data_IF_237832155013
#
_entry.id   IF_237832155013
#
_cell.length_a   1.000
_cell.length_b   1.000
_cell.length_c   1.000
_cell.angle_alpha   90.00
_cell.angle_beta   90.00
_cell.angle_gamma   90.00
#
_symmetry.space_group_name_H-M   'P 1'
#
loop_
_entity.id
_entity.type
_entity.pdbx_description
1 polymer ?
#
# COMPACT_ATOMS: atom_id res chain seq x y z
N UNK A 1 5.87 12.38 -41.66
CA UNK A 1 5.43 11.27 -40.43
C UNK A 1 5.99 11.66 -39.19
N UNK A 2 4.37 11.68 -38.59
CA UNK A 2 4.79 12.08 -37.23
C UNK A 2 5.51 11.02 -36.25
N UNK A 3 6.44 12.01 -35.20
CA UNK A 3 7.38 10.67 -35.00
C UNK A 3 6.27 10.44 -33.67
N UNK A 4 5.74 9.11 -33.60
CA UNK A 4 5.35 8.49 -32.11
C UNK A 4 6.25 8.77 -30.97
N UNK A 5 6.22 10.15 -30.15
CA UNK A 5 6.44 9.83 -29.12
C UNK A 5 6.13 8.34 -28.00
N UNK A 6 7.62 8.45 -27.58
CA UNK A 6 8.05 6.87 -26.84
C UNK A 6 5.97 6.21 -25.99
N UNK A 7 6.01 5.63 -26.90
CA UNK A 7 4.64 4.58 -26.16
C UNK A 7 5.61 3.60 -24.73
N UNK A 8 5.03 3.68 -23.79
CA UNK A 8 5.76 2.98 -22.22
C UNK A 8 5.80 1.09 -23.17
N UNK A 9 6.38 0.57 -22.64
CA UNK A 9 6.64 -0.99 -22.85
C UNK A 9 5.89 -1.43 -21.80
N UNK A 10 4.82 -1.94 -21.45
CA UNK A 10 4.25 -2.75 -20.15
C UNK A 10 5.45 -3.73 -19.66
N UNK A 11 5.61 -3.44 -18.24
CA UNK A 11 6.36 -4.79 -17.79
C UNK A 11 6.82 -6.09 -17.76
N UNK A 12 5.83 -5.99 -17.98
CA UNK A 12 5.41 -7.80 -18.23
C UNK A 12 6.21 -8.08 -19.92
N UNK A 13 6.10 -7.23 -20.35
CA UNK A 13 6.75 -7.27 -22.08
C UNK A 13 8.14 -7.09 -21.63
N UNK A 14 8.79 -6.84 -20.70
CA UNK A 14 10.50 -6.58 -20.42
C UNK A 14 10.49 -7.50 -19.91
N UNK A 15 12.08 -8.51 -20.30
CA UNK A 15 12.77 -9.69 -19.91
C UNK A 15 13.98 -9.38 -18.86
N UNK A 16 14.48 -9.27 -18.23
CA UNK A 16 15.97 -9.19 -17.75
C UNK A 16 16.48 -10.66 -17.62
N UNK A 17 17.67 -10.50 -18.95
CA UNK A 17 18.29 -11.62 -18.68
C UNK A 17 20.21 -11.93 -18.44
N UNK A 18 20.45 -10.54 -17.90
CA UNK A 18 21.62 -10.91 -16.87
C UNK A 18 21.78 -11.11 -15.88
N UNK A 19 23.09 -11.15 -15.45
CA UNK A 19 23.60 -12.32 -14.11
C UNK A 19 23.41 -10.92 -13.06
N UNK A 20 23.64 -9.80 -13.42
CA UNK A 20 23.76 -8.98 -12.24
C UNK A 20 22.37 -8.73 -11.68
N UNK A 21 21.58 -8.19 -12.41
CA UNK A 21 20.40 -7.86 -12.31
C UNK A 21 19.30 -8.97 -11.39
N UNK A 22 19.68 -10.40 -12.38
CA UNK A 22 18.65 -10.98 -11.79
C UNK A 22 19.02 -12.23 -10.31
N UNK A 23 20.39 -11.67 -10.24
CA UNK A 23 20.73 -12.17 -8.36
C UNK A 23 19.82 -11.74 -7.48
N UNK A 24 20.06 -10.16 -7.70
CA UNK A 24 18.83 -9.55 -6.47
C UNK A 24 17.29 -9.31 -6.77
N UNK A 25 17.06 -9.64 -8.17
CA UNK A 25 15.52 -9.87 -8.43
C UNK A 25 15.19 -11.50 -7.85
N UNK A 26 16.29 -12.12 -8.12
CA UNK A 26 15.25 -13.86 -7.57
C UNK A 26 15.72 -13.43 -6.08
N UNK A 27 16.81 -12.92 -5.25
CA UNK A 27 16.36 -12.30 -3.64
C UNK A 27 15.55 -11.74 -3.23
N UNK A 28 14.65 -10.36 -3.97
CA UNK A 28 13.86 -10.15 -3.53
C UNK A 28 12.75 -11.23 -3.59
N UNK A 29 12.32 -11.57 -4.71
CA UNK A 29 11.21 -12.65 -4.42
C UNK A 29 11.02 -13.59 -3.47
N UNK A 30 12.48 -15.01 -3.65
CA UNK A 30 12.21 -15.90 -3.06
C UNK A 30 12.45 -15.81 -1.75
N UNK A 31 13.25 -14.38 -1.05
CA UNK A 31 13.37 -14.40 0.25
C UNK A 31 13.13 -12.94 0.73
N UNK A 32 13.71 -12.04 0.58
CA UNK A 32 12.78 -10.21 1.06
C UNK A 32 11.51 -10.86 1.61
N UNK A 33 10.58 -10.90 -0.15
CA UNK A 33 9.34 -10.56 0.30
C UNK A 33 8.53 -11.53 1.15
N UNK A 34 8.84 -12.77 1.18
CA UNK A 34 8.25 -14.23 2.06
C UNK A 34 8.71 -13.41 3.47
N UNK A 35 10.43 -13.43 3.84
CA UNK A 35 10.44 -12.66 5.30
C UNK A 35 9.36 -11.61 5.78
N UNK A 36 9.46 -10.22 4.73
CA UNK A 36 8.86 -9.14 5.01
C UNK A 36 7.57 -9.63 5.22
N UNK A 37 6.68 -10.39 4.98
CA UNK A 37 5.54 -10.64 5.33
C UNK A 37 5.07 -11.61 6.47
N UNK A 38 6.31 -12.33 6.34
CA UNK A 38 6.54 -12.84 8.09
C UNK A 38 7.03 -11.81 9.47
N UNK A 39 6.70 -11.01 8.93
CA UNK A 39 7.34 -9.48 9.61
C UNK A 39 6.66 -8.75 9.76
N UNK A 40 5.65 -8.76 9.00
CA UNK A 40 4.59 -7.99 9.11
C UNK A 40 3.21 -8.43 9.55
N UNK A 41 3.34 -9.84 10.10
CA UNK A 41 2.62 -10.88 10.49
C UNK A 41 2.84 -11.00 11.83
N UNK A 42 4.19 -10.53 12.47
CA UNK A 42 4.58 -10.71 13.68
C UNK A 42 5.29 -12.22 14.07
N UNK A 43 5.31 -12.74 13.31
CA UNK A 43 5.76 -14.59 13.11
C UNK A 43 7.29 -15.05 13.26
N UNK A 44 8.03 -14.20 13.29
CA UNK A 44 9.27 -13.75 13.87
C UNK A 44 9.70 -13.86 15.17
N UNK A 45 10.42 -14.82 15.96
CA UNK A 45 10.84 -14.31 17.39
C UNK A 45 11.52 -13.30 17.86
N UNK A 46 13.18 -13.62 17.07
CA UNK A 46 13.84 -12.73 17.47
C UNK A 46 13.57 -11.60 16.57
N UNK A 47 12.98 -10.85 16.44
CA UNK A 47 12.85 -9.22 15.51
C UNK A 47 11.36 -8.97 16.43
N UNK A 48 11.74 -7.06 16.72
CA UNK A 48 11.01 -6.80 17.02
C UNK A 48 9.44 -6.60 16.24
N UNK A 49 8.43 -6.72 16.80
CA UNK A 49 6.75 -6.55 16.51
C UNK A 49 6.57 -5.66 15.39
N UNK A 50 6.13 -6.10 14.59
CA UNK A 50 5.76 -4.50 13.37
C UNK A 50 3.92 -4.42 13.74
N UNK A 51 3.19 -5.20 14.00
CA UNK A 51 2.21 -4.96 13.99
C UNK A 51 1.10 -4.78 13.37
N UNK A 52 1.66 -4.35 11.62
CA UNK A 52 1.27 -4.00 10.84
C UNK A 52 -0.23 -4.63 10.24
N UNK A 53 0.12 -5.71 10.70
CA UNK A 53 -1.10 -6.91 9.03
C UNK A 53 -2.39 -6.24 10.95
N UNK A 54 -2.34 -6.83 12.22
CA UNK A 54 -2.99 -6.85 13.55
C UNK A 54 -3.56 -5.09 13.55
N UNK A 55 -3.24 -4.29 13.05
CA UNK A 55 -3.44 -2.90 13.29
C UNK A 55 -4.99 -3.07 12.64
N UNK A 56 -4.47 -3.32 11.15
CA UNK A 56 -5.62 -3.67 9.84
C UNK A 56 -6.84 -4.49 10.38
N UNK A 57 -6.16 -5.44 11.24
CA UNK A 57 -7.44 -6.60 11.67
C UNK A 57 -8.31 -5.77 13.00
N UNK A 58 -7.67 -4.56 13.95
CA UNK A 58 -8.36 -3.98 14.97
C UNK A 58 -9.19 -3.21 13.94
N UNK A 59 -8.42 -2.44 13.34
CA UNK A 59 -9.37 -1.43 12.50
C UNK A 59 -10.56 -1.78 11.58
N UNK A 60 -10.25 -2.79 11.38
CA UNK A 60 -11.42 -3.89 10.37
C UNK A 60 -12.77 -4.22 11.34
N UNK A 61 -12.20 -4.69 12.69
CA UNK A 61 -13.01 -4.57 13.67
C UNK A 61 -13.03 -6.24 13.86
N UNK A 62 -11.81 -7.21 13.22
CA UNK A 62 -11.77 -8.29 13.66
C UNK A 62 -10.52 -8.88 14.76
N UNK A 63 -9.93 -8.08 15.50
CA UNK A 63 -9.73 -8.35 16.19
C UNK A 63 -9.85 -7.29 17.17
N UNK A 64 -9.59 -7.37 18.17
CA UNK A 64 -9.02 -6.38 19.82
C UNK A 64 -8.04 -6.30 20.21
N UNK A 65 -7.55 -4.76 20.32
CA UNK A 65 -6.32 -4.42 20.94
C UNK A 65 -5.92 -2.87 20.72
N UNK A 66 -4.23 -2.43 21.27
CA UNK A 66 -4.45 -1.64 20.35
C UNK A 66 -3.58 -1.11 19.45
N UNK A 67 -3.56 -0.17 19.04
CA UNK A 67 -2.77 0.59 17.66
C UNK A 67 -1.02 0.26 18.35
N UNK A 68 0.02 -0.29 17.50
CA UNK A 68 1.20 -0.46 17.55
C UNK A 68 1.84 0.10 16.70
N UNK A 69 3.57 0.66 16.42
CA UNK A 69 4.12 1.20 15.61
C UNK A 69 4.07 2.68 15.43
N UNK A 70 5.07 3.23 14.18
CA UNK A 70 4.81 4.28 14.27
C UNK A 70 3.76 4.82 13.19
N UNK A 71 3.20 5.92 13.18
CA UNK A 71 1.82 6.41 12.59
C UNK A 71 1.58 6.22 11.31
N UNK A 72 2.56 5.75 10.59
CA UNK A 72 2.87 5.59 8.98
C UNK A 72 2.98 3.73 9.02
N UNK A 73 2.65 3.30 10.16
CA UNK A 73 3.16 1.65 9.92
C UNK A 73 2.20 1.05 8.86
N UNK A 74 1.24 1.55 7.77
CA UNK A 74 0.15 1.13 6.99
C UNK A 74 1.48 1.07 5.89
N UNK A 75 2.04 2.18 5.92
CA UNK A 75 3.16 1.97 4.93
C UNK A 75 3.64 0.81 4.61
N UNK A 76 4.29 -0.08 5.29
CA UNK A 76 5.31 -1.30 4.91
C UNK A 76 4.21 -2.35 4.49
N UNK A 77 3.13 -2.15 5.03
CA UNK A 77 1.98 -3.03 3.54
C UNK A 77 1.86 -3.18 2.47
N UNK A 78 2.03 -1.48 2.07
CA UNK A 78 1.33 -0.99 0.80
C UNK A 78 2.57 -1.18 -0.04
N UNK A 79 3.72 -0.62 0.65
CA UNK A 79 5.20 -1.21 -0.05
C UNK A 79 5.49 -2.47 -0.10
N UNK A 80 5.23 -3.57 0.30
CA UNK A 80 5.12 -5.06 0.34
C UNK A 80 4.39 -5.43 -1.02
N UNK A 81 2.97 -5.10 -1.07
CA UNK A 81 1.87 -4.98 -1.79
C UNK A 81 2.62 -4.60 -3.17
N UNK A 82 3.18 -3.10 -3.06
CA UNK A 82 3.53 -2.57 -4.16
C UNK A 82 5.09 -3.37 -4.68
N UNK A 83 5.76 -4.13 -4.32
CA UNK A 83 6.88 -4.57 -4.84
C UNK A 83 6.62 -6.26 -5.11
N UNK A 84 5.53 -6.96 -4.32
CA UNK A 84 4.26 -7.97 -4.88
C UNK A 84 4.04 -7.46 -6.27
N UNK A 85 3.56 -7.03 -6.84
CA UNK A 85 2.89 -6.03 -7.65
C UNK A 85 3.96 -6.12 -9.28
N UNK A 86 5.67 -5.34 -8.67
CA UNK A 86 6.45 -5.38 -9.69
C UNK A 86 7.03 -6.80 -10.10
N UNK A 87 7.00 -7.62 -8.84
CA UNK A 87 7.35 -9.25 -8.86
C UNK A 87 6.53 -10.03 -9.83
N UNK A 88 5.47 -10.23 -9.74
CA UNK A 88 3.91 -10.74 -10.22
C UNK A 88 4.28 -10.23 -12.18
N UNK A 89 4.67 -9.06 -12.03
CA UNK A 89 4.57 -8.71 -13.21
C UNK A 89 6.13 -8.74 -14.53
N UNK A 90 7.08 -8.99 -13.24
CA UNK A 90 8.66 -8.99 -13.96
C UNK A 90 8.94 -10.58 -14.06
N UNK A 91 8.53 -11.59 -13.14
CA UNK A 91 9.09 -13.16 -13.09
C UNK A 91 7.64 -13.81 -13.60
N UNK A 92 6.37 -13.62 -13.98
CA UNK A 92 5.05 -14.12 -14.63
C UNK A 92 4.46 -14.48 -12.86
N UNK A 93 3.47 -15.08 -12.99
CA UNK A 93 2.63 -15.35 -11.81
C UNK A 93 2.67 -16.58 -10.67
N UNK A 94 3.07 -16.23 -9.54
CA UNK A 94 3.23 -17.35 -8.38
C UNK A 94 1.71 -16.90 -7.56
N UNK A 95 0.89 -18.15 -7.75
CA UNK A 95 -0.30 -18.28 -7.47
C UNK A 95 -0.73 -18.12 -5.61
N UNK A 96 0.68 -18.83 -5.02
CA UNK A 96 0.99 -18.58 -3.60
C UNK A 96 1.12 -16.63 -3.47
N UNK A 97 1.76 -16.44 -3.26
CA UNK A 97 1.99 -15.36 -3.52
C UNK A 97 1.06 -14.03 -3.63
N UNK A 98 0.60 -14.09 -5.08
CA UNK A 98 -0.80 -14.08 -5.20
C UNK A 98 -2.11 -13.34 -4.57
N UNK A 99 -2.05 -14.98 -3.70
CA UNK A 99 -2.99 -15.17 -2.72
C UNK A 99 -2.68 -14.49 -1.40
N UNK A 100 -1.30 -14.51 -1.43
CA UNK A 100 -1.42 -13.79 -0.09
C UNK A 100 -1.55 -12.03 -0.36
N UNK A 101 -1.32 -11.45 -1.20
CA UNK A 101 -1.85 -10.30 -1.43
C UNK A 101 -2.99 -10.23 -1.31
N UNK A 102 -3.97 -11.03 -2.12
CA UNK A 102 -4.93 -10.95 -2.19
C UNK A 102 -6.03 -10.80 -0.81
N UNK A 103 -5.57 -11.66 0.44
CA UNK A 103 -5.71 -11.49 1.29
C UNK A 103 -5.47 -10.39 1.97
N UNK A 104 -4.17 -9.70 2.01
CA UNK A 104 -4.01 -8.53 2.92
C UNK A 104 -4.74 -7.76 2.06
N UNK A 105 -5.28 -8.00 0.65
CA UNK A 105 -6.12 -6.12 -0.16
C UNK A 105 -7.43 -6.89 0.51
N UNK A 106 -8.07 -7.91 1.17
CA UNK A 106 -9.30 -8.38 1.65
C UNK A 106 -9.62 -7.26 2.87
N UNK A 107 -8.62 -7.42 3.64
CA UNK A 107 -8.23 -6.95 4.92
C UNK A 107 -7.93 -5.65 5.08
N UNK A 108 -7.41 -4.44 3.97
CA UNK A 108 -7.28 -3.63 3.49
C UNK A 108 -9.26 -2.75 3.65
N UNK A 109 -9.54 -3.44 2.12
CA UNK A 109 -11.02 -3.02 2.39
C UNK A 109 -11.70 -3.47 3.39
N UNK A 110 -11.73 -4.21 4.03
CA UNK A 110 -12.43 -4.54 5.79
C UNK A 110 -12.16 -3.44 6.65
N UNK A 111 -10.89 -2.70 6.44
CA UNK A 111 -10.28 -1.49 7.44
C UNK A 111 -10.71 -0.09 7.27
N UNK A 112 -11.28 -0.27 5.66
CA UNK A 112 -12.00 1.23 4.88
C UNK A 112 -13.10 1.61 5.43
N UNK A 113 -13.11 2.96 5.87
CA UNK A 113 -14.22 3.92 5.99
C UNK A 113 -15.00 3.92 5.36
N UNK A 114 -16.70 4.11 5.74
CA UNK A 114 -17.66 4.08 4.48
C UNK A 114 -17.39 5.05 3.54
N UNK A 115 -16.83 6.72 3.99
CA UNK A 115 -16.49 7.53 3.45
C UNK A 115 -15.29 7.16 2.23
N UNK A 116 -14.62 6.14 2.54
CA UNK A 116 -12.99 6.12 1.76
C UNK A 116 -12.30 6.46 2.34
N UNK A 117 -12.18 6.92 3.82
CA UNK A 117 -10.51 6.76 4.74
C UNK A 117 -10.06 5.42 5.18
N UNK A 118 -9.19 5.72 4.52
CA UNK A 118 -8.24 4.34 5.09
C UNK A 118 -6.64 4.78 5.86
N UNK A 119 -6.44 4.81 7.59
CA UNK A 119 -5.57 4.97 7.79
C UNK A 119 -5.62 4.59 9.67
N UNK A 120 -4.99 3.37 9.95
CA UNK A 120 -5.51 2.80 10.61
C UNK A 120 -5.10 2.97 12.05
N UNK A 121 -4.06 4.03 11.89
CA UNK A 121 -4.15 4.87 13.51
C UNK A 121 -4.66 6.06 14.18
N UNK A 122 -5.60 6.48 12.57
CA UNK A 122 -6.88 7.52 13.24
C UNK A 122 -7.45 6.54 13.38
N UNK A 123 -7.99 5.58 12.96
CA UNK A 123 -9.27 4.72 12.56
C UNK A 123 -9.21 4.20 14.39
N UNK A 124 -8.30 3.93 15.11
CA UNK A 124 -8.27 3.44 16.35
C UNK A 124 -8.00 4.08 17.00
N UNK A 125 -6.67 4.89 17.14
CA UNK A 125 -6.22 5.91 18.29
C UNK A 125 -7.00 7.11 18.47
N UNK A 126 -7.42 7.64 17.52
CA UNK A 126 -7.38 8.97 17.10
C UNK A 126 -8.72 9.14 15.85
N UNK A 127 -9.78 9.08 16.04
CA UNK A 127 -10.51 9.11 15.08
C UNK A 127 -11.12 10.53 14.85
N UNK A 128 -11.26 11.53 15.80
CA UNK A 128 -11.64 13.02 15.93
C UNK A 128 -10.18 13.61 15.44
N UNK A 129 -8.88 13.06 14.72
CA UNK A 129 -7.84 14.04 14.64
C UNK A 129 -7.30 13.38 13.33
N UNK A 130 -8.35 12.99 12.42
CA UNK A 130 -8.70 12.75 11.02
C UNK A 130 -8.17 14.22 10.57
N UNK A 131 -7.36 14.49 10.00
CA UNK A 131 -6.34 15.38 8.91
C UNK A 131 -6.14 16.85 9.53
N UNK A 132 -5.69 16.44 11.01
CA UNK A 132 -5.61 17.95 12.22
C UNK A 132 -4.24 18.01 12.01
N UNK A 133 -2.75 17.10 11.83
CA UNK A 133 -1.56 17.19 11.94
C UNK A 133 -1.05 16.79 10.78
N UNK A 134 -1.67 17.56 9.47
CA UNK A 134 -0.83 17.39 8.11
C UNK A 134 0.89 16.88 8.39
N UNK A 135 1.45 17.71 9.23
CA UNK A 135 3.16 18.00 9.34
C UNK A 135 4.04 16.50 9.41
N UNK A 136 2.99 15.57 10.66
CA UNK A 136 3.79 14.85 11.26
C UNK A 136 2.91 13.57 11.11
N UNK A 137 1.30 13.77 11.00
CA UNK A 137 0.50 12.44 10.81
C UNK A 137 0.70 11.34 9.59
N UNK A 138 0.93 11.88 8.81
CA UNK A 138 1.63 11.02 7.24
C UNK A 138 0.17 10.31 6.76
N UNK A 139 -0.74 10.77 6.92
CA UNK A 139 -2.74 10.23 6.73
C UNK A 139 -2.25 10.89 4.85
N UNK A 140 -1.87 11.48 4.19
CA UNK A 140 -1.25 11.93 2.89
C UNK A 140 -0.19 11.13 2.20
N UNK A 141 0.46 10.87 2.99
CA UNK A 141 2.09 9.95 2.88
C UNK A 141 1.54 8.48 2.62
N UNK A 142 0.69 8.08 3.85
CA UNK A 142 0.22 6.62 3.70
C UNK A 142 -1.11 6.75 2.90
N UNK A 143 -1.72 7.40 2.19
CA UNK A 143 -2.48 7.69 0.95
C UNK A 143 -1.72 7.88 -0.26
N UNK A 144 -0.72 8.09 -0.56
CA UNK A 144 -0.06 7.99 -1.68
C UNK A 144 0.85 6.46 -1.77
N UNK A 145 1.16 5.84 -0.95
CA UNK A 145 1.99 4.76 -1.19
C UNK A 145 0.65 3.66 -1.38
N UNK A 146 -0.47 3.83 -0.92
CA UNK A 146 -1.24 2.84 -1.01
C UNK A 146 -1.69 3.18 -2.56
N UNK A 147 -2.10 4.20 -3.26
CA UNK A 147 -2.02 4.18 -4.52
C UNK A 147 -0.97 3.90 -5.76
N UNK A 148 0.45 4.06 -5.36
CA UNK A 148 1.62 3.00 -5.75
C UNK A 148 1.57 1.60 -5.94
N UNK A 149 1.05 0.86 -4.81
CA UNK A 149 0.76 -0.28 -4.70
C UNK A 149 -0.30 -0.65 -5.39
N UNK A 150 -1.60 -0.26 -5.56
CA UNK A 150 -2.98 -0.16 -6.07
C UNK A 150 -2.17 0.06 -7.68
N UNK A 151 -1.86 0.76 -8.43
CA UNK A 151 -1.67 0.62 -9.79
C UNK A 151 -0.51 -0.77 -9.94
N UNK A 152 0.42 -0.72 -9.60
CA UNK A 152 1.96 -1.51 -9.57
C UNK A 152 0.92 -3.00 -9.52
N UNK A 153 -0.36 -3.77 -8.70
CA UNK A 153 -0.95 -4.59 -8.45
C UNK A 153 -2.03 -4.54 -9.95
N UNK A 154 -2.58 -4.00 -9.73
CA UNK A 154 -3.55 -3.85 -10.87
C UNK A 154 -3.01 -3.83 -12.27
N UNK A 155 -1.61 -3.44 -12.52
CA UNK A 155 -0.57 -3.76 -14.05
C UNK A 155 -0.24 -5.13 -13.85
N UNK A 156 0.04 -5.36 -12.87
CA UNK A 156 0.49 -6.89 -12.70
C UNK A 156 -0.36 -8.20 -13.12
N UNK A 157 -1.66 -7.51 -12.13
CA UNK A 157 -2.95 -9.19 -12.36
C UNK A 157 -3.76 -8.99 -12.90
N UNK A 158 -4.44 -7.25 -13.24
CA UNK A 158 -5.46 -7.00 -13.73
C UNK A 158 -6.48 -6.82 -12.71
N UNK A 159 -6.46 -7.46 -11.66
CA UNK A 159 -7.39 -7.41 -10.31
C UNK A 159 -7.52 -5.98 -9.89
N UNK A 160 -8.75 -5.32 -9.54
CA UNK A 160 -9.27 -3.98 -9.31
C UNK A 160 -9.51 -3.70 -8.06
N UNK A 161 -9.70 -4.34 -7.06
CA UNK A 161 -10.04 -4.58 -5.89
C UNK A 161 -9.45 -3.48 -4.87
N UNK A 162 -8.14 -3.58 -4.79
CA UNK A 162 -7.22 -2.46 -4.56
C UNK A 162 -7.22 -0.79 -5.42
N UNK A 163 -7.17 -0.91 -6.28
CA UNK A 163 -7.82 0.22 -7.51
C UNK A 163 -8.99 1.08 -6.64
N UNK A 164 -9.65 -0.19 -6.77
CA UNK A 164 -10.98 0.48 -6.72
C UNK A 164 -10.83 1.36 -4.70
N UNK A 165 -10.36 0.57 -4.12
CA UNK A 165 -10.13 1.46 -2.50
C UNK A 165 -9.42 2.45 -3.28
N UNK A 166 -8.59 2.69 -3.49
CA UNK A 166 -7.63 3.94 -3.46
C UNK A 166 -8.50 4.91 -4.48
N UNK A 167 -8.89 4.33 -5.31
CA UNK A 167 -10.18 5.51 -5.85
C UNK A 167 -10.90 6.14 -4.69
N UNK A 168 -11.44 5.12 -3.97
CA UNK A 168 -12.31 5.93 -2.99
C UNK A 168 -11.70 6.78 -1.86
N UNK A 169 -10.27 6.56 -1.55
CA UNK A 169 -10.15 6.94 -0.84
C UNK A 169 -9.21 8.90 -1.87
N UNK A 170 -8.67 8.63 -3.18
CA UNK A 170 -8.62 9.87 -3.88
C UNK A 170 -9.61 10.63 -3.73
N UNK A 171 -11.27 10.35 -4.27
CA UNK A 171 -12.71 10.80 -3.94
C UNK A 171 -12.18 11.98 -2.73
N UNK A 172 -12.26 10.89 -1.55
CA UNK A 172 -12.31 11.68 -0.32
C UNK A 172 -11.04 12.84 -0.19
N UNK A 173 -9.83 12.30 -0.22
CA UNK A 173 -9.14 13.55 -0.58
C UNK A 173 -9.07 14.67 -1.56
N UNK A 174 -9.90 14.53 -2.65
CA UNK A 174 -10.40 15.87 -3.36
C UNK A 174 -11.39 16.70 -2.76
N UNK A 175 -12.38 15.86 -2.45
CA UNK A 175 -13.32 16.50 -1.37
C UNK A 175 -13.23 17.44 -0.03
N UNK A 176 -11.66 16.72 0.59
CA UNK A 176 -11.13 17.74 2.09
C UNK A 176 -10.32 18.61 1.53
N UNK A 177 -9.59 18.43 0.50
CA UNK A 177 -7.97 18.77 0.43
C UNK A 177 -8.84 19.62 -1.15
N UNK A 178 -8.14 21.60 -1.06
CA UNK A 178 -8.36 21.88 -2.48
C UNK A 178 -8.48 23.52 -1.79
N UNK A 179 -8.92 24.18 -3.46
CA UNK A 179 -8.69 25.26 -3.32
C UNK A 179 -10.22 26.25 -2.79
N UNK A 180 -11.36 25.17 -2.73
CA UNK A 180 -12.53 25.42 -2.42
C UNK A 180 -12.73 25.58 -0.92
N UNK A 181 -13.87 26.84 -1.10
CA UNK A 181 -14.22 27.49 0.89
C UNK A 181 -13.97 26.83 2.01
N UNK A 182 -14.97 25.27 1.89
CA UNK A 182 -14.78 24.44 2.94
C UNK A 182 -13.71 23.55 2.86
N UNK A 183 -12.87 23.53 1.93
CA UNK A 183 -11.73 22.69 2.28
C UNK A 183 -10.25 22.95 2.90
N UNK A 184 -9.72 21.96 3.15
CA UNK A 184 -8.33 22.26 3.66
C UNK A 184 -7.32 22.63 2.58
N UNK A 185 -6.42 24.05 2.78
CA UNK A 185 -5.86 24.52 1.70
C UNK A 185 -4.07 23.72 2.40
N UNK A 186 -4.03 22.45 3.36
CA UNK A 186 -2.71 22.23 3.66
C UNK A 186 -2.49 21.05 2.81
N UNK A 187 -1.09 20.16 3.40
CA UNK A 187 -0.41 19.82 2.36
C UNK A 187 0.69 18.82 3.38
N UNK A 188 0.73 17.56 2.86
CA UNK A 188 1.83 16.92 3.81
C UNK A 188 3.06 17.29 4.09
N UNK A 189 3.12 16.88 5.15
CA UNK A 189 4.70 17.43 5.69
C UNK A 189 5.89 16.22 5.17
N UNK A 190 5.34 15.11 4.76
CA UNK A 190 6.00 14.43 4.01
C UNK A 190 5.50 14.22 2.29
N UNK A 191 6.09 14.87 1.63
CA UNK A 191 5.43 14.60 0.16
C UNK A 191 5.33 12.90 -0.21
N UNK A 192 4.67 12.54 -0.61
CA UNK A 192 4.60 11.15 -1.50
C UNK A 192 3.06 11.42 -2.68
N UNK A 193 1.58 11.74 -1.82
CA UNK A 193 0.72 12.34 -2.63
C UNK A 193 0.24 12.91 -3.88
#
# INVERSE_FOLDING_TARGET
MKYKANSSIPIKNIKITDKFWNKYRDLVGEVIIPYQWDVLNDRLKDVETSHCIENFKIAAGLSNGNYEGAVFQDTDLAKWLEAVGFYLSSYGRDEKLEALADEAIDLIEKAQQPDGYLDTYFIINAPDKKWKNLCEGHELYTAGHFMEAAVAYFEATGKRKILDIVCHLADLLCSVFGDGKDQCHGYPGHPEV
#
